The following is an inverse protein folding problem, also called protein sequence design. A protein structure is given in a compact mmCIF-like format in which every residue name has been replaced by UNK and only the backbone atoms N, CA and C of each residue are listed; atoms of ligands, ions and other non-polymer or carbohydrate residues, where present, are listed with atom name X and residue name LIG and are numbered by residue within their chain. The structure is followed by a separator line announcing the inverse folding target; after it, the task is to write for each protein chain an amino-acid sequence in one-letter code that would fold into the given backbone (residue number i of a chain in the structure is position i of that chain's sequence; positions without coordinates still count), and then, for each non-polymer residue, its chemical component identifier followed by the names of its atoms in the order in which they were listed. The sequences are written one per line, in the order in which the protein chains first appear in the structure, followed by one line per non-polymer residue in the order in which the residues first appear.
data_IF_597996680305
#
_entry.id   IF_597996680305
#
_cell.length_a   1.000
_cell.length_b   1.000
_cell.length_c   1.000
_cell.angle_alpha   90.00
_cell.angle_beta   90.00
_cell.angle_gamma   90.00
#
_symmetry.space_group_name_H-M   'P 1'
#
loop_
_entity.id
_entity.type
_entity.pdbx_description
1 polymer ?
#
# COMPACT_ATOMS: atom_id res chain seq x y z
N UNK A 1 -15.65 -28.54 23.46
CA UNK A 1 -16.64 -27.63 22.30
C UNK A 1 -15.82 -26.78 21.41
N UNK A 2 -15.76 -26.48 20.28
CA UNK A 2 -15.05 -25.72 19.62
C UNK A 2 -15.04 -23.90 19.97
N UNK A 3 -13.75 -23.35 19.78
CA UNK A 3 -14.00 -22.19 20.54
C UNK A 3 -15.18 -21.36 19.55
N UNK A 4 -16.59 -20.52 20.09
CA UNK A 4 -17.08 -20.19 18.66
C UNK A 4 -16.79 -19.06 18.39
N UNK A 5 -15.96 -18.04 19.28
CA UNK A 5 -15.07 -17.39 19.29
C UNK A 5 -14.07 -17.29 17.95
N UNK A 6 -13.73 -18.28 18.14
CA UNK A 6 -12.30 -18.73 16.92
C UNK A 6 -13.24 -18.28 15.90
N UNK A 7 -13.76 -19.51 15.72
CA UNK A 7 -14.66 -19.73 14.58
C UNK A 7 -15.38 -18.01 13.68
N UNK A 8 -15.82 -17.19 14.59
CA UNK A 8 -16.00 -15.99 13.87
C UNK A 8 -14.80 -15.05 13.38
N UNK A 9 -13.85 -15.51 14.73
CA UNK A 9 -12.75 -14.38 14.00
C UNK A 9 -12.28 -15.03 12.50
N UNK A 10 -11.66 -16.18 12.76
CA UNK A 10 -11.03 -17.22 11.35
C UNK A 10 -12.57 -16.54 10.64
N UNK A 11 -13.57 -16.70 10.44
CA UNK A 11 -14.83 -16.39 9.03
C UNK A 11 -14.26 -15.01 9.29
N UNK A 12 -14.62 -13.89 9.77
CA UNK A 12 -14.04 -12.25 8.90
C UNK A 12 -12.93 -11.80 8.75
N UNK A 13 -12.07 -12.75 9.03
CA UNK A 13 -10.55 -12.68 8.45
C UNK A 13 -10.50 -13.07 6.98
N UNK A 14 -11.06 -14.31 6.75
CA UNK A 14 -11.51 -15.31 5.46
C UNK A 14 -12.47 -14.23 4.76
N UNK A 15 -13.47 -13.60 5.58
CA UNK A 15 -13.84 -12.38 4.30
C UNK A 15 -13.82 -11.04 3.85
N UNK A 16 -13.06 -10.59 5.39
CA UNK A 16 -12.26 -9.65 4.77
C UNK A 16 -10.97 -9.73 3.78
N UNK A 17 -10.12 -10.58 3.58
CA UNK A 17 -8.96 -11.07 3.12
C UNK A 17 -9.88 -11.54 1.73
N UNK A 18 -11.28 -11.70 1.50
CA UNK A 18 -11.81 -12.32 -0.01
C UNK A 18 -12.79 -10.61 -0.09
N UNK A 19 -12.56 -9.95 0.32
CA UNK A 19 -13.23 -8.51 -0.07
C UNK A 19 -11.98 -7.54 -0.66
N UNK A 20 -12.37 -7.24 -1.62
CA UNK A 20 -11.39 -6.45 -2.64
C UNK A 20 -11.03 -4.50 -1.86
N UNK A 21 -11.16 -4.18 -1.19
CA UNK A 21 -11.17 -3.43 -0.53
C UNK A 21 -9.55 -3.29 -0.53
N UNK A 22 -9.11 -2.03 -1.46
CA UNK A 22 -7.64 -1.96 -1.19
C UNK A 22 -7.29 -0.98 -0.48
N UNK A 23 -7.91 -0.52 0.69
CA UNK A 23 -7.49 0.15 2.05
C UNK A 23 -7.92 -0.25 3.21
N UNK A 24 -7.93 -1.61 2.83
CA UNK A 24 -8.04 -2.04 4.48
C UNK A 24 -6.90 -3.90 4.15
N UNK A 25 -6.32 -3.97 4.97
CA UNK A 25 -5.68 -5.22 5.59
C UNK A 25 -5.65 -5.83 6.51
N UNK A 26 -5.88 -6.77 6.87
CA UNK A 26 -6.02 -7.87 7.78
C UNK A 26 -4.71 -9.23 7.94
N UNK A 27 -4.10 -9.56 9.03
CA UNK A 27 -3.22 -10.86 9.44
C UNK A 27 -3.45 -11.28 10.69
N UNK A 28 -3.20 -12.58 10.64
CA UNK A 28 -3.06 -13.23 11.94
C UNK A 28 -2.09 -14.39 11.97
N UNK A 29 -1.04 -14.71 13.11
CA UNK A 29 -0.68 -15.52 12.90
C UNK A 29 -1.68 -17.41 12.84
N UNK A 30 -1.05 -18.06 13.22
CA UNK A 30 -1.76 -19.42 12.47
C UNK A 30 -1.86 -19.46 14.29
N UNK A 31 -0.82 -19.48 14.70
CA UNK A 31 -0.56 -20.36 16.53
C UNK A 31 -1.28 -18.98 17.31
N UNK A 32 -2.08 -17.73 16.75
CA UNK A 32 -2.55 -16.99 17.61
C UNK A 32 -3.71 -16.30 16.83
N UNK A 33 -4.42 -16.45 16.72
CA UNK A 33 -5.84 -16.53 15.65
C UNK A 33 -6.36 -14.91 16.81
N UNK A 34 -6.78 -14.96 17.49
CA UNK A 34 -6.76 -13.94 18.43
C UNK A 34 -6.18 -12.48 18.58
N UNK A 35 -5.23 -12.03 18.24
CA UNK A 35 -4.24 -11.30 18.13
C UNK A 35 -4.37 -11.18 16.49
N UNK A 36 -4.40 -9.79 15.93
CA UNK A 36 -4.87 -9.45 14.76
C UNK A 36 -3.85 -8.43 14.44
N UNK A 37 -3.42 -7.82 13.49
CA UNK A 37 -2.59 -6.74 12.64
C UNK A 37 -3.45 -6.47 11.58
N UNK A 38 -3.94 -5.19 11.59
CA UNK A 38 -4.66 -4.44 10.43
C UNK A 38 -3.88 -3.80 10.11
N UNK A 39 -3.94 -2.82 8.80
CA UNK A 39 -3.12 -1.80 8.05
C UNK A 39 -4.91 -0.90 7.54
N UNK A 40 -4.75 -0.11 7.80
CA UNK A 40 -5.89 1.09 7.08
C UNK A 40 -5.12 1.79 6.64
N UNK A 41 -5.24 2.29 4.72
CA UNK A 41 -4.57 2.92 3.92
C UNK A 41 -4.91 4.48 4.20
N UNK A 42 -4.82 5.62 4.46
CA UNK A 42 -5.50 6.71 4.45
C UNK A 42 -6.52 7.16 3.50
N UNK A 43 -8.02 7.62 3.82
CA UNK A 43 -8.58 7.93 2.72
C UNK A 43 -7.67 9.24 1.66
N UNK A 44 -8.21 9.23 0.41
CA UNK A 44 -7.85 10.15 -0.52
C UNK A 44 -8.80 11.64 -0.41
N UNK A 45 -7.93 12.42 -0.67
CA UNK A 45 -8.19 13.83 -0.44
C UNK A 45 -8.19 14.22 1.11
N UNK A 46 -7.48 13.35 2.16
CA UNK A 46 -7.71 13.91 3.91
C UNK A 46 -6.09 14.15 4.06
N UNK A 47 -6.28 14.85 4.93
CA UNK A 47 -4.07 14.88 5.46
C UNK A 47 -4.13 13.35 6.08
N UNK A 48 -4.70 12.06 5.46
CA UNK A 48 -4.09 11.08 5.65
C UNK A 48 -3.95 10.35 4.51
N UNK A 49 -4.14 10.55 3.24
CA UNK A 49 -4.02 9.98 2.22
C UNK A 49 -2.86 9.20 1.73
N UNK A 50 -3.23 7.62 1.68
CA UNK A 50 -2.53 7.15 1.21
C UNK A 50 -1.30 6.69 2.11
N UNK A 51 -1.20 7.52 3.76
CA UNK A 51 -0.72 6.45 5.06
C UNK A 51 -1.40 5.55 5.42
N UNK A 52 0.06 4.58 5.57
CA UNK A 52 -0.07 3.13 6.32
C UNK A 52 -0.10 3.10 7.59
N UNK A 53 -1.26 2.69 8.12
CA UNK A 53 -2.16 3.23 9.84
C UNK A 53 -1.81 1.82 9.86
N UNK A 54 -1.20 1.19 10.85
CA UNK A 54 -1.43 0.06 11.98
C UNK A 54 -2.56 0.06 12.81
N UNK A 55 -2.99 -0.93 12.99
CA UNK A 55 -3.75 -1.44 14.52
C UNK A 55 -3.43 -2.40 14.86
N UNK A 56 -3.04 -3.24 15.63
CA UNK A 56 -3.46 -3.99 16.96
C UNK A 56 -4.59 -4.28 17.37
N UNK A 57 -5.63 -5.39 17.00
CA UNK A 57 -6.90 -5.50 17.61
C UNK A 57 -6.38 -7.34 18.71
N UNK A 58 -7.05 -7.18 19.83
CA UNK A 58 -6.92 -8.09 20.73
C UNK A 58 -8.27 -9.12 21.08
N UNK A 59 -8.29 -10.30 20.46
CA UNK A 59 -10.09 -10.18 20.54
C UNK A 59 -9.79 -11.91 22.11
N UNK A 60 -10.98 -11.34 22.80
CA UNK A 60 -11.03 -11.82 24.22
C UNK A 60 -11.85 -13.07 23.78
N UNK A 61 -12.31 -14.19 24.79
CA UNK A 61 -12.61 -15.02 24.75
C UNK A 61 -14.68 -14.76 25.08
N UNK A 62 -14.76 -13.76 25.50
CA UNK A 62 -16.08 -13.51 25.22
C UNK A 62 -16.18 -13.04 23.95
N UNK A 63 -15.56 -12.54 23.11
CA UNK A 63 -15.76 -12.20 21.56
C UNK A 63 -17.20 -12.85 20.72
N UNK A 64 -18.34 -12.58 20.32
CA UNK A 64 -18.11 -11.30 19.88
C UNK A 64 -19.32 -10.11 21.08
N UNK A 65 -19.84 -10.93 22.17
CA UNK A 65 -20.74 -10.55 23.40
C UNK A 65 -19.91 -8.93 23.83
N UNK A 66 -18.23 -9.12 23.76
CA UNK A 66 -17.53 -7.55 23.77
C UNK A 66 -16.60 -7.74 22.83
N UNK A 67 -16.48 -6.26 22.53
CA UNK A 67 -15.62 -5.62 21.75
C UNK A 67 -14.21 -6.39 22.02
N UNK A 68 -13.41 -6.04 20.53
CA UNK A 68 -11.67 -6.21 20.82
C UNK A 68 -11.20 -5.37 21.28
N UNK A 69 -9.81 -5.36 22.02
CA UNK A 69 -9.51 -4.06 22.44
C UNK A 69 -8.76 -3.71 20.94
N UNK A 70 -8.65 -2.41 20.69
CA UNK A 70 -7.99 -1.99 19.59
C UNK A 70 -6.92 -0.97 20.47
N UNK A 71 -5.33 -0.84 19.68
CA UNK A 71 -4.65 0.29 19.85
C UNK A 71 -3.63 0.33 18.54
N UNK A 72 -3.70 1.64 18.03
CA UNK A 72 -2.86 2.42 17.06
C UNK A 72 -1.62 1.95 16.99
N UNK A 73 -0.63 1.80 16.04
CA UNK A 73 0.96 1.43 16.40
C UNK A 73 1.31 2.18 15.66
N UNK A 74 1.22 2.81 14.80
CA UNK A 74 1.55 4.18 14.16
C UNK A 74 1.55 5.48 14.63
N UNK A 75 2.60 5.75 15.94
CA UNK A 75 2.22 6.85 16.87
C UNK A 75 3.46 7.08 16.78
N UNK A 76 4.83 6.97 16.36
CA UNK A 76 6.12 7.63 16.56
C UNK A 76 6.33 7.25 17.99
N UNK A 77 6.41 6.11 18.46
CA UNK A 77 6.88 5.84 19.94
C UNK A 77 6.28 6.48 21.24
N UNK A 78 4.39 6.69 20.79
CA UNK A 78 3.72 7.75 21.50
C UNK A 78 3.83 9.32 21.63
N UNK A 79 4.60 9.63 20.54
CA UNK A 79 4.57 11.23 20.11
C UNK A 79 3.80 11.30 19.48
N UNK A 80 2.80 11.29 18.50
CA UNK A 80 1.72 11.75 17.35
C UNK A 80 0.92 11.26 17.12
N UNK A 81 -0.23 12.05 17.81
CA UNK A 81 -1.62 12.09 17.87
C UNK A 81 -1.95 12.39 16.84
N UNK A 82 -2.45 11.50 15.71
CA UNK A 82 -2.87 11.32 14.24
C UNK A 82 -3.97 11.70 14.30
N UNK A 83 -5.04 12.08 15.34
CA UNK A 83 -6.50 12.26 15.23
C UNK A 83 -6.91 12.36 16.63
N UNK A 84 -8.03 13.55 16.79
CA UNK A 84 -8.39 13.52 18.25
C UNK A 84 -9.19 12.02 18.86
N UNK A 85 -9.41 11.71 18.15
CA UNK A 85 -10.34 10.01 18.60
C UNK A 85 -8.35 8.96 18.31
N UNK A 86 -7.64 9.32 17.99
CA UNK A 86 -6.53 8.45 17.78
C UNK A 86 -5.34 8.86 18.37
N UNK A 87 -5.32 8.46 19.53
CA UNK A 87 -4.37 9.22 20.56
C UNK A 87 -2.76 8.61 20.69
N UNK A 88 -1.70 9.38 20.79
CA UNK A 88 -0.40 8.73 20.94
C UNK A 88 -0.43 8.05 21.47
N UNK A 89 -1.06 8.13 22.54
CA UNK A 89 -0.43 6.22 23.51
C UNK A 89 -1.31 4.82 22.69
N UNK A 90 -1.25 5.16 21.48
CA UNK A 90 -2.52 3.76 20.71
C UNK A 90 -3.95 3.88 21.11
N UNK A 91 -4.53 4.62 21.95
CA UNK A 91 -6.24 4.49 22.37
C UNK A 91 -6.55 5.17 21.22
N UNK A 92 -7.93 4.04 20.74
CA UNK A 92 -8.40 4.40 19.74
C UNK A 92 -10.15 4.62 20.84
N UNK A 93 -10.74 5.91 20.33
CA UNK A 93 -12.32 6.26 21.20
C UNK A 93 -12.85 5.98 19.87
N UNK A 94 -13.72 4.96 19.86
CA UNK A 94 -15.39 4.60 18.90
C UNK A 94 -15.93 4.26 20.28
N UNK A 95 -17.24 4.52 19.79
CA UNK A 95 -18.26 4.13 20.23
C UNK A 95 -18.93 2.72 20.46
N UNK A 96 -18.47 2.22 19.12
CA UNK A 96 -18.85 0.76 19.06
C UNK A 96 -17.09 -0.01 20.04
N UNK A 97 -16.78 0.93 20.44
CA UNK A 97 -15.24 0.01 21.26
C UNK A 97 -15.75 0.17 22.75
N UNK A 98 -17.02 0.94 23.01
CA UNK A 98 -16.66 1.55 24.15
C UNK A 98 -16.11 2.16 24.76
N UNK A 99 -15.21 3.13 24.27
CA UNK A 99 -14.22 4.02 24.62
C UNK A 99 -14.56 5.47 24.22
N UNK A 100 -15.52 5.61 23.59
CA UNK A 100 -16.51 7.21 23.47
C UNK A 100 -17.46 6.73 23.68
N UNK A 101 -18.62 8.07 23.29
CA UNK A 101 -20.16 8.65 23.77
C UNK A 101 -20.70 8.13 22.62
N UNK A 102 -21.49 6.98 22.56
CA UNK A 102 -22.65 6.87 21.19
C UNK A 102 -23.82 7.21 21.74
N UNK A 103 -24.97 7.07 20.76
CA UNK A 103 -26.36 7.15 21.29
C UNK A 103 -26.64 5.96 20.84
N UNK A 104 -28.45 5.97 21.73
CA UNK A 104 -28.99 4.04 21.45
C UNK A 104 -28.65 3.99 19.90
N UNK A 105 -27.81 2.56 20.23
CA UNK A 105 -27.88 1.56 18.91
C UNK A 105 -26.23 2.11 18.06
N UNK A 106 -25.30 3.21 18.62
CA UNK A 106 -24.39 3.19 18.47
C UNK A 106 -22.84 2.29 19.32
N UNK A 107 -23.43 1.55 20.01
CA UNK A 107 -22.75 1.33 20.89
C UNK A 107 -22.27 -0.05 20.67
N UNK A 108 -21.31 -1.15 21.24
CA UNK A 108 -21.10 -2.21 20.23
C UNK A 108 -22.17 -3.58 20.46
N UNK A 109 -22.58 -4.20 19.78
CA UNK A 109 -23.25 -5.57 19.47
C UNK A 109 -22.67 -6.46 18.98
N UNK A 110 -22.87 -7.67 19.10
CA UNK A 110 -22.54 -8.90 18.34
C UNK A 110 -23.40 -9.02 16.87
N UNK A 111 -23.37 -7.81 16.37
CA UNK A 111 -23.82 -7.88 14.76
C UNK A 111 -22.66 -7.27 14.47
N UNK A 112 -21.73 -6.48 15.29
CA UNK A 112 -20.84 -5.55 14.87
C UNK A 112 -19.78 -6.35 14.49
N UNK A 113 -18.51 -6.27 13.73
CA UNK A 113 -17.30 -7.28 13.63
C UNK A 113 -15.89 -6.52 13.42
N UNK A 114 -15.13 -7.30 12.63
CA UNK A 114 -13.66 -6.69 12.40
C UNK A 114 -13.56 -5.11 11.06
N UNK A 115 -14.34 -5.71 10.54
CA UNK A 115 -14.58 -4.91 9.36
C UNK A 115 -15.57 -3.37 9.48
N UNK A 116 -16.78 -3.33 10.02
CA UNK A 116 -17.37 -2.29 10.91
C UNK A 116 -16.10 -1.58 11.62
N UNK A 117 -15.42 -2.20 12.70
CA UNK A 117 -14.23 -1.32 13.72
C UNK A 117 -13.85 -0.67 12.50
N UNK A 118 -12.83 -1.51 11.78
CA UNK A 118 -11.93 -0.99 10.34
C UNK A 118 -12.53 0.36 9.69
N UNK A 119 -14.14 0.02 9.33
CA UNK A 119 -14.45 1.32 8.57
C UNK A 119 -14.91 2.58 9.54
N UNK A 120 -15.52 2.05 10.43
CA UNK A 120 -15.18 3.58 11.74
C UNK A 120 -13.91 4.11 12.09
N UNK A 121 -12.87 3.17 12.15
CA UNK A 121 -11.63 3.83 11.96
C UNK A 121 -11.07 4.63 11.46
N UNK A 122 -11.41 4.18 9.80
CA UNK A 122 -10.90 4.89 9.06
C UNK A 122 -12.66 6.43 8.63
N UNK A 123 -13.39 6.39 9.10
CA UNK A 123 -14.37 7.46 8.82
C UNK A 123 -13.63 8.52 9.97
N UNK A 124 -12.82 8.14 10.89
CA UNK A 124 -12.35 9.25 11.33
C UNK A 124 -11.40 10.04 11.13
N UNK A 125 -10.96 9.85 9.99
CA UNK A 125 -9.95 10.02 9.27
C UNK A 125 -10.38 11.09 8.37
N UNK A 126 -11.22 11.86 8.66
CA UNK A 126 -11.96 12.86 7.66
C UNK A 126 -10.80 14.32 6.95
N UNK A 127 -11.50 14.56 6.01
CA UNK A 127 -11.13 15.67 5.40
C UNK A 127 -10.17 16.86 6.27
N UNK A 128 -11.41 17.33 7.82
CA UNK A 128 -10.70 18.02 8.92
C UNK A 128 -11.07 17.26 10.22
N UNK A 129 -9.62 16.59 10.32
CA UNK A 129 -9.61 15.66 11.60
C UNK A 129 -9.63 17.18 12.67
N UNK A 130 -9.75 18.37 12.60
CA UNK A 130 -9.86 18.94 14.00
C UNK A 130 -11.49 19.03 14.28
N UNK A 131 -12.30 19.15 13.50
CA UNK A 131 -13.91 18.69 14.09
C UNK A 131 -14.22 17.21 14.56
N UNK A 132 -13.32 16.79 14.94
CA UNK A 132 -13.61 15.46 15.72
C UNK A 132 -12.92 15.77 16.97
N UNK A 133 -12.46 16.72 17.40
CA UNK A 133 -12.21 16.73 18.78
C UNK A 133 -13.72 17.54 19.50
N UNK A 134 -14.18 17.05 20.65
CA UNK A 134 -15.10 17.47 21.14
C UNK A 134 -15.21 19.15 21.44
N UNK A 135 -16.52 19.26 21.28
CA UNK A 135 -16.74 20.91 21.22
C UNK A 135 -16.16 22.00 19.99
N UNK A 136 -15.19 20.78 19.06
CA UNK A 136 -15.27 21.88 17.22
C UNK A 136 -15.64 21.30 16.69
N UNK A 137 -16.99 20.58 16.67
CA UNK A 137 -18.12 19.71 15.44
C UNK A 137 -18.42 20.83 14.63
N UNK A 138 -19.12 22.22 15.17
CA UNK A 138 -19.71 23.11 14.82
C UNK A 138 -18.88 24.34 14.52
N UNK A 139 -17.02 24.41 14.66
CA UNK A 139 -15.85 25.17 14.74
C UNK A 139 -15.97 26.35 13.70
N UNK A 140 -16.51 27.05 13.22
CA UNK A 140 -16.44 27.80 12.32
C UNK A 140 -16.10 29.55 12.25
N UNK A 141 -15.78 30.15 13.53
CA UNK A 141 -15.00 31.50 13.57
C UNK A 141 -13.36 31.46 12.92
N UNK A 142 -13.40 32.63 12.62
CA UNK A 142 -11.92 33.13 11.73
C UNK A 142 -11.16 32.36 12.39
N UNK A 143 -10.94 32.31 13.09
CA UNK A 143 -9.67 31.57 14.30
C UNK A 143 -10.25 30.11 13.80
N UNK A 144 -10.80 29.47 14.16
CA UNK A 144 -11.16 28.15 13.95
C UNK A 144 -10.49 27.71 12.32
N UNK A 145 -11.28 28.45 11.55
CA UNK A 145 -10.81 27.90 9.92
C UNK A 145 -8.93 28.60 9.80
N UNK A 146 -8.76 28.88 10.66
CA UNK A 146 -7.21 29.21 10.49
C UNK A 146 -6.47 27.72 11.13
N UNK A 147 -7.50 27.37 12.46
CA UNK A 147 -6.83 26.13 13.36
C UNK A 147 -6.81 24.59 12.33
N UNK A 148 -7.94 24.32 11.59
CA UNK A 148 -8.28 23.95 10.61
C UNK A 148 -7.26 23.62 9.89
N UNK A 149 -6.69 25.09 9.04
CA UNK A 149 -5.88 24.22 7.78
C UNK A 149 -4.43 24.24 8.61
N UNK A 150 -4.35 24.65 10.03
CA UNK A 150 -3.00 24.45 10.27
C UNK A 150 -3.18 23.30 11.13
N UNK A 151 -4.28 22.32 11.85
CA UNK A 151 -4.18 20.89 11.80
C UNK A 151 -3.66 20.26 10.90
N UNK A 152 -4.65 20.45 9.66
CA UNK A 152 -4.61 19.77 8.31
C UNK A 152 -2.91 19.83 8.00
N UNK A 153 -2.44 20.91 7.83
CA UNK A 153 -1.07 20.59 7.33
C UNK A 153 0.02 20.18 8.49
N UNK A 154 -0.73 19.80 9.76
CA UNK A 154 0.27 19.05 10.53
C UNK A 154 0.46 18.06 10.39
N UNK A 155 -0.71 17.03 9.94
CA UNK A 155 -1.23 15.69 10.31
C UNK A 155 -0.79 15.38 8.80
N UNK A 156 -0.63 16.06 7.81
CA UNK A 156 0.15 15.85 6.34
C UNK A 156 1.12 15.63 6.24
N UNK A 157 1.71 16.75 7.01
CA UNK A 157 3.21 16.68 7.54
C UNK A 157 3.80 14.87 8.25
N UNK A 158 2.65 15.04 9.22
CA UNK A 158 3.05 13.51 9.87
C UNK A 158 2.73 12.13 9.60
N UNK A 159 1.62 12.11 8.67
CA UNK A 159 1.36 11.42 7.93
C UNK A 159 2.48 10.65 6.94
N UNK A 160 3.06 11.92 5.83
CA UNK A 160 4.37 11.37 5.23
C UNK A 160 5.62 10.81 5.83
N UNK A 161 5.75 11.84 7.18
CA UNK A 161 7.14 11.61 7.48
C UNK A 161 7.14 10.23 8.54
N UNK A 162 6.33 10.04 9.23
CA UNK A 162 5.61 8.36 9.97
C UNK A 162 5.53 7.23 9.27
N UNK A 163 3.41 7.38 8.54
CA UNK A 163 2.98 6.11 8.70
C UNK A 163 3.51 5.89 7.12
N UNK A 164 4.09 6.64 6.29
CA UNK A 164 5.42 6.58 5.26
C UNK A 164 6.32 5.98 5.03
N UNK A 165 7.27 7.36 5.34
CA UNK A 165 8.64 7.38 4.93
C UNK A 165 9.53 6.59 6.17
N UNK A 166 9.18 7.05 7.42
CA UNK A 166 9.81 5.53 8.63
C UNK A 166 9.58 4.41 8.56
N UNK A 167 8.24 3.98 8.08
CA UNK A 167 7.79 2.85 8.00
C UNK A 167 8.91 2.03 6.77
N UNK A 168 9.03 2.83 5.83
CA UNK A 168 9.79 2.01 4.97
C UNK A 168 10.70 2.30 4.80
N UNK A 169 11.77 3.13 5.27
CA UNK A 169 12.87 3.36 5.71
C UNK A 169 13.46 2.17 6.80
N UNK A 170 12.10 1.76 7.99
CA UNK A 170 12.31 0.74 8.50
C UNK A 170 12.35 -0.75 8.37
N UNK A 171 11.64 -0.66 6.94
CA UNK A 171 11.45 -1.97 6.01
C UNK A 171 12.71 -2.33 5.03
N UNK A 172 13.46 -1.14 5.02
CA UNK A 172 14.43 -1.26 3.92
C UNK A 172 15.67 -1.02 4.72
N UNK A 173 15.93 -1.19 5.60
CA UNK A 173 16.87 -0.70 6.55
C UNK A 173 17.62 0.62 6.46
N UNK A 174 17.23 1.37 5.89
CA UNK A 174 17.51 2.68 5.62
C UNK A 174 17.44 3.85 6.48
N UNK A 175 19.08 4.27 6.78
CA UNK A 175 19.23 5.44 7.64
C UNK A 175 18.70 6.71 6.66
N UNK A 176 18.61 7.85 7.73
CA UNK A 176 18.47 9.22 7.01
C UNK A 176 19.06 9.69 6.04
N UNK A 177 20.20 9.80 5.62
CA UNK A 177 21.02 10.05 4.68
C UNK A 177 20.66 9.09 3.23
N UNK A 178 19.49 7.76 3.42
CA UNK A 178 19.66 6.57 2.18
C UNK A 178 20.68 5.64 2.49
N UNK A 179 21.55 5.64 2.85
CA UNK A 179 22.49 4.65 2.84
C UNK A 179 21.79 3.78 3.45
N UNK A 180 22.05 2.11 3.35
CA UNK A 180 21.23 1.31 4.05
C UNK A 180 22.26 0.81 5.17
N UNK A 181 21.79 1.28 6.63
CA UNK A 181 22.28 0.96 7.50
C UNK A 181 22.86 -0.80 7.78
N UNK A 182 24.62 -0.88 7.95
CA UNK A 182 24.60 -1.99 8.05
C UNK A 182 24.68 -2.14 9.49
N UNK A 183 23.47 -2.86 9.59
CA UNK A 183 23.02 -3.76 10.77
C UNK A 183 23.46 -5.36 10.69
N UNK A 184 24.77 -5.96 11.15
CA UNK A 184 25.74 -6.91 10.99
C UNK A 184 24.85 -8.31 11.65
N UNK A 185 22.83 -7.99 11.20
CA UNK A 185 21.97 -8.85 11.64
C UNK A 185 20.98 -9.44 10.90
N UNK A 186 21.23 -9.59 9.58
CA UNK A 186 19.92 -9.42 8.57
C UNK A 186 20.48 -10.53 7.64
N UNK A 187 21.24 -10.97 7.35
CA UNK A 187 21.70 -11.62 6.50
C UNK A 187 22.34 -12.99 6.52
N UNK A 188 23.02 -13.44 7.60
CA UNK A 188 23.31 -14.88 8.38
C UNK A 188 21.82 -15.09 8.67
N UNK A 189 21.71 -14.64 10.17
CA UNK A 189 20.03 -14.95 10.38
C UNK A 189 18.61 -15.34 10.04
N UNK A 190 18.34 -14.94 8.91
CA UNK A 190 17.59 -15.47 8.28
C UNK A 190 17.58 -16.34 7.37
N UNK A 191 19.13 -16.74 6.75
CA UNK A 191 19.40 -18.00 5.99
C UNK A 191 19.58 -19.46 6.99
N UNK A 192 19.64 -19.01 8.51
CA UNK A 192 20.34 -20.15 9.02
C UNK A 192 19.19 -20.24 9.81
N UNK A 193 17.85 -19.37 10.16
CA UNK A 193 16.91 -19.91 10.78
C UNK A 193 15.93 -20.78 9.98
N UNK A 194 15.85 -21.16 9.07
CA UNK A 194 15.28 -22.21 8.03
C UNK A 194 15.75 -23.33 8.28
N UNK A 195 17.23 -23.74 9.08
CA UNK A 195 18.13 -24.70 9.13
C UNK A 195 17.79 -25.07 11.17
N UNK A 196 17.27 -24.10 11.85
CA UNK A 196 17.50 -24.31 13.18
C UNK A 196 15.70 -24.35 13.67
N UNK A 197 15.51 -24.53 14.28
CA UNK A 197 14.39 -24.97 15.02
C UNK A 197 14.44 -23.43 16.13
N UNK A 198 14.27 -22.17 15.99
CA UNK A 198 13.90 -21.24 16.82
C UNK A 198 12.59 -21.27 16.82
N UNK A 199 11.87 -21.07 17.89
CA UNK A 199 10.41 -21.04 18.08
C UNK A 199 10.12 -19.78 17.26
N UNK A 200 8.87 -20.03 16.64
CA UNK A 200 8.50 -19.27 14.99
C UNK A 200 7.57 -18.04 15.97
N UNK A 201 7.72 -18.06 17.25
CA UNK A 201 6.98 -16.50 18.30
C UNK A 201 8.30 -15.80 18.07
N UNK A 202 9.53 -16.10 17.83
CA UNK A 202 10.17 -14.90 17.98
C UNK A 202 10.44 -14.23 16.62
N UNK A 203 10.35 -14.36 15.42
CA UNK A 203 10.42 -14.03 14.26
C UNK A 203 9.63 -12.89 14.08
N UNK A 204 9.92 -11.88 13.95
CA UNK A 204 9.12 -10.47 13.19
C UNK A 204 7.74 -10.52 12.81
N UNK A 205 6.64 -10.06 13.19
CA UNK A 205 5.54 -10.47 12.23
C UNK A 205 5.26 -9.15 11.11
N UNK A 206 5.33 -9.00 10.29
CA UNK A 206 5.47 -7.96 9.51
C UNK A 206 4.00 -8.13 8.64
N UNK A 207 3.27 -8.63 8.28
CA UNK A 207 2.54 -9.05 7.25
C UNK A 207 2.20 -7.87 6.41
N UNK A 208 2.75 -7.09 6.27
CA UNK A 208 2.28 -5.89 5.69
C UNK A 208 3.34 -5.01 4.85
N UNK A 209 4.56 -5.80 4.91
CA UNK A 209 6.16 -5.10 4.52
C UNK A 209 5.70 -5.39 2.65
N UNK A 210 5.66 -6.53 2.30
CA UNK A 210 5.10 -6.23 0.84
C UNK A 210 4.00 -5.38 -0.03
N UNK A 211 3.04 -5.52 0.81
CA UNK A 211 2.25 -4.61 0.77
C UNK A 211 2.54 -3.08 0.35
N UNK A 212 2.71 -2.81 1.72
CA UNK A 212 3.47 -1.05 1.65
C UNK A 212 4.75 -1.00 0.32
N UNK A 213 5.74 -1.48 0.58
CA UNK A 213 6.94 -1.18 -0.81
C UNK A 213 5.45 -1.46 -1.95
N UNK A 214 4.60 -2.33 -2.35
CA UNK A 214 4.28 -2.08 -3.71
C UNK A 214 3.11 -1.06 -3.54
N UNK A 215 2.21 -0.69 -2.91
CA UNK A 215 1.02 0.53 -2.66
C UNK A 215 2.20 1.56 -2.27
N UNK A 216 3.64 1.98 -2.07
CA UNK A 216 4.09 3.00 -2.30
C UNK A 216 4.50 3.39 -3.74
N UNK A 217 4.85 2.46 -4.62
CA UNK A 217 5.53 2.32 -5.59
C UNK A 217 4.19 3.00 -6.27
N UNK A 218 2.84 2.68 -6.13
CA UNK A 218 1.37 3.18 -7.09
C UNK A 218 1.22 4.71 -6.27
N UNK A 219 1.57 5.13 -5.43
CA UNK A 219 1.23 6.65 -4.58
C UNK A 219 2.38 7.37 -5.24
N UNK A 220 3.66 7.13 -4.99
CA UNK A 220 4.78 8.13 -5.17
C UNK A 220 4.90 9.39 -5.69
N UNK A 221 3.69 9.47 -6.93
CA UNK A 221 3.68 10.52 -7.57
C UNK A 221 2.96 11.36 -6.57
N UNK A 222 1.80 10.88 -6.01
CA UNK A 222 0.86 11.18 -5.00
C UNK A 222 1.59 12.16 -3.99
N UNK A 223 2.54 11.26 -3.49
CA UNK A 223 3.34 11.98 -2.49
C UNK A 223 4.23 12.99 -2.32
N UNK A 224 4.77 12.54 -4.09
CA UNK A 224 5.39 14.22 -4.72
C UNK A 224 4.99 15.08 -4.67
N UNK A 225 3.71 14.98 -5.18
CA UNK A 225 2.25 16.21 -5.36
C UNK A 225 2.33 16.72 -3.92
N UNK A 226 1.39 16.29 -3.13
CA UNK A 226 1.65 16.04 -1.72
C UNK A 226 2.73 16.91 -1.12
N UNK A 227 4.05 16.91 -1.23
CA UNK A 227 5.51 17.78 -0.61
C UNK A 227 5.48 19.07 -1.67
N UNK A 228 5.39 18.81 -2.50
CA UNK A 228 4.90 20.10 -3.61
C UNK A 228 4.59 21.65 -2.98
N UNK A 229 2.79 20.98 -2.33
CA UNK A 229 1.65 21.78 -2.24
C UNK A 229 2.52 21.93 -0.71
N UNK A 230 3.15 21.57 -0.26
CA UNK A 230 3.41 21.33 1.14
C UNK A 230 4.47 22.40 1.33
N UNK A 231 4.84 22.50 0.39
CA UNK A 231 6.16 23.71 0.26
C UNK A 231 5.76 24.83 -0.04
N UNK A 232 4.65 25.40 -0.93
CA UNK A 232 3.99 26.10 -1.46
C UNK A 232 3.37 26.70 -0.13
N UNK A 233 2.73 25.87 0.77
CA UNK A 233 1.92 26.52 1.60
C UNK A 233 2.60 26.80 3.16
N UNK A 234 3.77 26.18 3.89
CA UNK A 234 4.49 26.35 4.97
C UNK A 234 6.35 26.54 4.44
N UNK A 235 6.89 26.90 5.49
CA UNK A 235 8.36 27.11 5.22
C UNK A 235 9.12 25.92 5.88
N UNK A 236 10.04 25.51 5.46
CA UNK A 236 11.01 24.38 6.27
C UNK A 236 11.56 24.99 7.26
N UNK A 237 12.08 24.40 8.39
CA UNK A 237 11.55 24.49 9.63
C UNK A 237 10.49 25.36 10.56
N UNK A 238 10.10 25.86 9.92
CA UNK A 238 8.62 26.29 10.68
C UNK A 238 8.35 25.58 11.59
N UNK A 239 7.90 26.08 12.65
CA UNK A 239 7.29 25.28 13.81
C UNK A 239 5.63 25.08 14.08
N UNK A 240 5.39 23.80 14.37
CA UNK A 240 3.74 23.41 14.11
C UNK A 240 3.04 24.24 15.47
N UNK A 241 1.75 24.90 14.34
CA UNK A 241 1.31 25.78 15.56
C UNK A 241 0.43 24.66 16.59
N UNK A 242 0.59 25.30 17.89
CA UNK A 242 -0.28 24.30 18.74
C UNK A 242 -1.71 24.27 18.55
N UNK A 243 -3.02 23.35 18.55
CA UNK A 243 -3.89 23.61 18.66
C UNK A 243 -4.79 24.26 20.20
N UNK A 244 -5.58 24.68 20.07
CA UNK A 244 -6.55 24.87 21.37
C UNK A 244 -6.66 23.78 22.25
N UNK A 245 -6.88 22.84 21.82
CA UNK A 245 -7.38 21.44 22.81
C UNK A 245 -5.91 20.66 22.96
N UNK A 246 -4.56 20.75 22.67
CA UNK A 246 -3.20 20.39 22.96
C UNK A 246 -2.89 20.97 24.19
N UNK A 247 -3.00 20.56 25.34
CA UNK A 247 -2.47 20.38 26.29
C UNK A 247 -0.83 20.14 27.24
N UNK A 248 -0.61 20.45 28.29
CA UNK A 248 0.88 19.53 28.97
C UNK A 248 1.10 17.95 28.88
N UNK A 249 -0.52 17.19 28.31
CA UNK A 249 -0.52 15.94 28.64
C UNK A 249 -0.36 15.64 26.88
N UNK A 250 -1.23 16.63 26.03
CA UNK A 250 -1.46 16.49 24.85
C UNK A 250 -0.66 17.07 23.64
N UNK A 251 0.10 17.30 23.27
CA UNK A 251 0.87 17.94 22.55
C UNK A 251 1.25 17.57 21.33
N UNK A 252 1.79 17.49 19.87
CA UNK A 252 2.08 17.67 18.95
C UNK A 252 3.42 18.65 18.08
N UNK A 253 4.24 18.52 19.01
CA UNK A 253 5.07 19.31 18.29
C UNK A 253 6.14 18.81 17.85
N UNK A 254 6.82 19.82 16.45
CA UNK A 254 7.96 19.53 15.25
C UNK A 254 7.61 20.69 14.77
N UNK A 255 8.15 20.45 13.65
CA UNK A 255 8.77 21.38 12.08
C UNK A 255 8.78 21.15 10.86
N UNK A 256 7.55 21.67 10.08
CA UNK A 256 7.99 21.16 8.71
C UNK A 256 9.08 21.00 7.87
N UNK A 257 9.15 20.13 7.21
CA UNK A 257 10.84 19.58 6.86
C UNK A 257 10.56 19.21 5.44
N UNK A 258 9.65 19.87 4.52
CA UNK A 258 9.24 18.94 3.24
C UNK A 258 10.36 18.93 2.24
N UNK A 259 11.49 20.06 2.02
CA UNK A 259 12.64 19.46 1.52
C UNK A 259 12.98 18.22 1.73
N UNK A 260 13.14 17.72 2.93
CA UNK A 260 14.03 16.47 3.45
C UNK A 260 12.99 15.38 3.47
N UNK A 261 11.92 15.52 3.63
CA UNK A 261 10.69 14.47 3.03
C UNK A 261 10.36 14.26 1.89
N UNK A 262 10.83 15.08 0.55
CA UNK A 262 10.98 14.85 -0.66
C UNK A 262 12.40 13.94 -0.43
N UNK A 263 13.44 14.33 -0.46
CA UNK A 263 14.88 13.30 -0.59
C UNK A 263 14.69 12.23 0.00
N UNK A 264 13.92 12.00 1.33
CA UNK A 264 13.95 11.09 1.90
C UNK A 264 12.94 9.67 1.00
N UNK A 265 11.68 9.90 0.46
CA UNK A 265 10.95 9.92 -0.63
C UNK A 265 11.69 9.42 -1.99
N UNK A 266 12.69 10.13 -2.21
CA UNK A 266 13.64 9.81 -3.42
C UNK A 266 14.29 8.50 -3.16
N UNK A 267 14.67 8.48 -1.97
CA UNK A 267 15.78 7.33 -1.36
C UNK A 267 15.27 5.91 -1.53
N UNK A 268 14.11 5.90 -0.67
CA UNK A 268 12.98 4.60 -0.31
C UNK A 268 12.85 4.34 -1.89
N UNK A 269 12.53 5.74 -3.02
CA UNK A 269 11.90 5.21 -4.36
C UNK A 269 13.14 4.18 -5.02
N UNK A 270 14.84 5.26 -4.71
CA UNK A 270 15.63 4.14 -5.20
C UNK A 270 16.28 3.37 -5.08
N UNK A 271 15.65 2.84 -3.17
CA UNK A 271 15.82 1.40 -2.89
C UNK A 271 15.19 0.41 -3.00
N UNK A 272 13.89 0.38 -3.47
CA UNK A 272 12.91 -0.02 -3.95
C UNK A 272 13.23 -0.74 -5.79
N UNK A 273 13.61 0.52 -6.01
CA UNK A 273 14.57 -0.07 -7.93
C UNK A 273 15.54 -1.32 -7.52
N UNK A 274 16.63 -0.48 -6.55
CA UNK A 274 17.56 -1.46 -6.47
C UNK A 274 17.52 -2.85 -5.42
N UNK A 275 16.52 -3.12 -4.86
CA UNK A 275 15.90 -4.08 -4.22
C UNK A 275 15.67 -5.15 -5.62
N UNK A 276 14.40 -4.40 -6.24
CA UNK A 276 14.13 -5.60 -8.08
C UNK A 276 14.73 -5.72 -8.38
N UNK A 277 15.88 -5.40 -8.87
CA UNK A 277 16.68 -5.28 -9.98
C UNK A 277 17.86 -6.57 -9.32
N UNK A 278 18.60 -6.23 -7.59
CA UNK A 278 19.13 -7.38 -6.73
C UNK A 278 18.17 -8.53 -7.00
N UNK A 279 17.30 -8.65 -6.96
CA UNK A 279 16.44 -10.24 -7.19
C UNK A 279 16.92 -10.80 -7.92
N UNK A 280 17.00 -10.58 -9.30
CA UNK A 280 18.04 -11.06 -10.94
C UNK A 280 18.99 -11.44 -10.36
N UNK A 281 19.82 -10.94 -9.44
CA UNK A 281 20.89 -11.63 -8.77
C UNK A 281 21.05 -12.35 -8.38
N UNK A 282 20.11 -11.85 -7.00
CA UNK A 282 20.18 -13.06 -5.92
C UNK A 282 19.74 -13.90 -5.85
N UNK A 283 18.56 -14.41 -7.28
CA UNK A 283 17.92 -15.67 -7.76
C UNK A 283 18.86 -16.35 -8.84
N UNK A 284 19.95 -15.63 -9.16
CA UNK A 284 21.21 -16.27 -9.77
C UNK A 284 22.85 -16.60 -8.51
N UNK A 285 22.44 -16.19 -7.43
CA UNK A 285 23.63 -16.53 -6.70
C UNK A 285 23.24 -17.90 -6.02
N UNK A 286 24.50 -18.61 -6.06
CA UNK A 286 24.87 -19.08 -7.03
C UNK A 286 24.90 -20.88 -6.75
N UNK A 287 24.23 -22.10 -7.71
CA UNK A 287 24.64 -22.76 -8.78
C UNK A 287 24.07 -24.14 -7.59
N UNK A 288 23.07 -24.51 -8.60
CA UNK A 288 22.12 -25.98 -8.32
C UNK A 288 21.90 -26.70 -7.36
N UNK A 289 21.58 -25.53 -6.33
CA UNK A 289 20.17 -25.86 -5.50
C UNK A 289 18.72 -25.88 -5.85
N UNK A 290 18.08 -26.75 -6.76
CA UNK A 290 17.27 -26.79 -6.96
C UNK A 290 15.80 -26.20 -6.58
N UNK A 291 16.04 -25.07 -5.84
CA UNK A 291 15.09 -24.52 -5.15
C UNK A 291 13.56 -24.18 -5.43
N UNK A 292 13.04 -24.78 -4.82
CA UNK A 292 11.41 -24.83 -4.99
C UNK A 292 10.79 -23.58 -5.48
N UNK A 293 11.73 -22.42 -5.40
CA UNK A 293 10.71 -20.78 -6.02
C UNK A 293 11.31 -21.17 -7.41
N UNK A 294 12.46 -21.44 -7.77
CA UNK A 294 13.26 -21.12 -9.30
C UNK A 294 12.72 -22.24 -10.21
N UNK A 295 12.32 -23.80 -9.55
CA UNK A 295 11.68 -24.93 -10.43
C UNK A 295 10.26 -24.89 -10.52
N UNK A 296 9.63 -23.99 -9.73
CA UNK A 296 8.41 -23.60 -9.49
C UNK A 296 7.65 -22.35 -10.71
N UNK A 297 8.85 -21.50 -10.90
CA UNK A 297 8.53 -20.47 -11.42
C UNK A 297 9.00 -21.28 -12.72
N UNK A 298 10.48 -21.81 -13.14
CA UNK A 298 10.79 -22.35 -14.45
C UNK A 298 9.72 -23.26 -14.99
N UNK A 299 8.81 -23.92 -14.39
CA UNK A 299 7.73 -24.95 -14.19
C UNK A 299 6.60 -24.17 -14.99
N UNK A 300 6.35 -22.88 -14.54
CA UNK A 300 4.88 -21.61 -14.71
C UNK A 300 5.40 -21.26 -15.95
N UNK A 301 6.50 -20.36 -16.07
CA UNK A 301 6.75 -20.16 -17.21
C UNK A 301 7.00 -21.37 -18.31
N UNK A 302 6.95 -22.27 -18.46
CA UNK A 302 7.04 -23.37 -19.38
C UNK A 302 5.34 -23.88 -19.65
N UNK A 303 4.89 -23.88 -18.47
CA UNK A 303 3.19 -23.86 -19.12
C UNK A 303 2.55 -22.64 -19.81
N UNK A 304 3.20 -21.19 -19.32
CA UNK A 304 2.16 -20.27 -19.54
C UNK A 304 3.05 -20.30 -20.97
N UNK A 305 4.02 -20.57 -21.75
CA UNK A 305 4.54 -20.40 -22.96
C UNK A 305 3.98 -21.37 -23.85
N UNK A 306 4.05 -22.93 -23.03
CA UNK A 306 2.93 -23.75 -24.30
C UNK A 306 1.78 -23.50 -24.59
N UNK A 307 1.04 -22.68 -23.75
CA UNK A 307 -0.32 -22.31 -23.69
C UNK A 307 -0.78 -21.30 -24.22
N UNK A 308 0.07 -19.88 -24.50
CA UNK A 308 0.20 -18.79 -25.27
C UNK A 308 0.31 -19.66 -26.56
N UNK A 309 1.07 -20.60 -27.06
CA UNK A 309 1.32 -21.18 -28.76
C UNK A 309 0.15 -21.99 -28.76
N UNK A 310 -0.59 -22.43 -28.09
CA UNK A 310 -2.04 -23.10 -28.70
C UNK A 310 -3.29 -22.44 -28.48
N UNK A 311 -2.95 -20.85 -27.98
CA UNK A 311 -4.12 -20.32 -28.24
C UNK A 311 -3.91 -19.23 -29.14
N UNK A 312 -3.13 -19.24 -29.93
CA UNK A 312 -2.39 -18.21 -31.26
C UNK A 312 -2.79 -16.91 -30.69
N UNK A 313 -2.11 -16.55 -29.69
CA UNK A 313 -2.23 -15.27 -28.45
C UNK A 313 -0.83 -14.22 -29.07
N UNK A 314 -1.04 -13.65 -29.64
CA UNK A 314 0.08 -12.50 -30.13
C UNK A 314 0.84 -11.98 -29.42
N UNK A 315 0.65 -12.77 -27.83
CA UNK A 315 1.80 -12.22 -27.17
C UNK A 315 2.96 -13.52 -26.92
N UNK A 316 3.97 -12.69 -26.90
CA UNK A 316 5.51 -13.71 -26.67
C UNK A 316 5.65 -13.15 -25.43
N UNK A 317 6.41 -14.61 -24.39
CA UNK A 317 6.65 -14.49 -23.25
C UNK A 317 8.64 -15.38 -23.56
N UNK A 318 9.43 -14.60 -22.63
CA UNK A 318 11.02 -15.33 -22.76
C UNK A 318 11.21 -14.63 -21.41
N UNK A 319 12.35 -15.75 -20.86
CA UNK A 319 13.38 -15.39 -19.64
C UNK A 319 14.50 -14.70 -19.99
N UNK A 320 14.96 -13.71 -19.18
CA UNK A 320 15.85 -12.58 -19.62
C UNK A 320 17.22 -13.44 -19.02
N UNK A 321 18.42 -13.88 -20.26
CA UNK A 321 19.13 -14.64 -20.03
C UNK A 321 19.16 -15.98 -19.19
N UNK A 322 17.87 -17.00 -19.62
CA UNK A 322 17.63 -17.89 -18.80
C UNK A 322 17.11 -17.85 -17.86
N UNK A 323 17.16 -16.50 -17.50
CA UNK A 323 17.15 -16.74 -15.69
C UNK A 323 15.41 -16.91 -15.20
N UNK A 324 14.81 -17.63 -14.08
CA UNK A 324 13.55 -18.14 -13.91
C UNK A 324 13.08 -16.90 -13.25
N UNK A 325 13.64 -15.63 -12.47
CA UNK A 325 13.41 -14.51 -11.80
C UNK A 325 12.89 -13.63 -12.86
N UNK A 326 13.57 -13.24 -14.27
CA UNK A 326 13.09 -12.34 -14.71
C UNK A 326 12.85 -12.76 -16.43
N UNK A 327 11.69 -12.18 -16.35
CA UNK A 327 10.65 -12.55 -17.62
C UNK A 327 10.52 -11.53 -18.71
N UNK A 328 10.29 -11.48 -19.54
CA UNK A 328 10.03 -10.39 -20.35
C UNK A 328 8.52 -10.92 -21.35
N UNK A 329 7.36 -10.01 -21.33
CA UNK A 329 6.34 -10.05 -21.91
C UNK A 329 6.36 -9.23 -22.90
N UNK A 330 6.25 -9.69 -24.01
CA UNK A 330 5.89 -8.74 -25.40
C UNK A 330 4.42 -8.87 -25.58
N UNK A 331 3.90 -7.81 -25.02
CA UNK A 331 2.02 -7.69 -25.16
C UNK A 331 1.77 -6.60 -26.91
N UNK A 332 1.01 -7.79 -27.51
CA UNK A 332 0.48 -6.49 -28.69
C UNK A 332 -1.24 -6.26 -28.36
N UNK A 333 -1.61 -5.32 -28.84
CA UNK A 333 -2.47 -4.76 -28.54
C UNK A 333 -3.59 -5.67 -29.02
N UNK A 334 -4.64 -5.53 -28.50
CA UNK A 334 -5.71 -6.24 -29.22
C UNK A 334 -6.75 -5.35 -30.44
N UNK A 335 -7.18 -5.75 -31.73
CA UNK A 335 -7.60 -5.43 -32.46
C UNK A 335 -8.91 -4.64 -32.19
N UNK A 336 -9.18 -3.42 -32.98
CA UNK A 336 -10.23 -2.29 -32.55
C UNK A 336 -10.60 -2.10 -30.95
N UNK A 337 -9.39 -1.97 -30.27
CA UNK A 337 -9.02 -1.48 -28.32
C UNK A 337 -8.38 0.29 -29.32
N UNK A 338 -8.12 1.00 -27.87
CA UNK A 338 -7.09 2.16 -27.76
C UNK A 338 -5.81 1.57 -27.91
N UNK A 339 -5.52 0.28 -27.84
CA UNK A 339 -4.37 -0.51 -27.68
C UNK A 339 -4.05 -1.16 -29.49
N UNK A 340 -4.68 -1.02 -30.34
CA UNK A 340 -4.84 -1.60 -31.76
C UNK A 340 -3.24 -1.17 -32.41
N UNK A 341 -2.34 -1.93 -32.44
CA UNK A 341 -1.42 -2.08 -33.31
C UNK A 341 -0.02 -1.93 -32.24
N UNK A 342 -0.39 -1.86 -30.53
CA UNK A 342 0.72 -1.54 -29.76
C UNK A 342 1.41 -2.69 -29.48
N UNK A 343 2.90 -2.00 -29.78
CA UNK A 343 3.78 -3.02 -29.12
C UNK A 343 4.20 -3.04 -27.97
N UNK A 344 4.40 -3.62 -26.63
CA UNK A 344 4.68 -3.36 -25.04
C UNK A 344 5.15 -3.92 -24.33
N UNK A 345 6.54 -4.35 -24.39
CA UNK A 345 7.49 -4.79 -23.51
C UNK A 345 7.31 -4.42 -21.97
N UNK A 346 7.07 -5.14 -21.17
CA UNK A 346 6.73 -5.50 -19.90
C UNK A 346 7.44 -6.61 -19.35
N UNK A 347 8.25 -6.18 -18.58
CA UNK A 347 9.67 -6.84 -17.53
C UNK A 347 8.55 -7.22 -16.31
N UNK A 348 8.71 -8.40 -15.77
CA UNK A 348 8.06 -9.03 -14.76
C UNK A 348 9.67 -9.25 -14.05
N UNK A 349 9.82 -9.18 -12.72
CA UNK A 349 10.53 -9.48 -11.21
C UNK A 349 10.32 -9.96 -10.37
N UNK A 350 10.31 -11.18 -10.35
CA UNK A 350 10.20 -12.25 -9.13
C UNK A 350 11.23 -11.99 -8.16
N UNK A 351 10.46 -12.14 -6.87
CA UNK A 351 11.31 -12.03 -5.67
C UNK A 351 11.91 -13.74 -5.44
N UNK A 352 13.44 -13.77 -4.66
CA UNK A 352 13.91 -15.37 -4.25
C UNK A 352 12.84 -15.48 -3.03
N UNK A 353 12.65 -14.49 -2.58
CA UNK A 353 11.01 -15.04 -1.61
C UNK A 353 9.45 -15.04 -2.33
N UNK A 354 9.59 -15.37 -3.33
CA UNK A 354 7.70 -15.38 -3.91
C UNK A 354 7.04 -16.75 -3.10
N UNK A 355 6.33 -17.22 -2.90
CA UNK A 355 4.99 -16.01 -3.08
C UNK A 355 5.12 -14.60 -2.01
N UNK A 356 5.58 -14.77 -0.80
CA UNK A 356 5.57 -13.86 0.18
C UNK A 356 5.70 -12.37 -0.18
N UNK A 357 7.17 -12.17 -1.25
CA UNK A 357 7.32 -11.12 -2.07
C UNK A 357 6.05 -11.30 -3.34
N UNK A 358 5.59 -10.27 -3.59
CA UNK A 358 4.54 -10.15 -4.83
C UNK A 358 5.99 -9.32 -6.10
N UNK A 359 5.60 -10.23 -7.33
CA UNK A 359 6.23 -9.63 -8.24
C UNK A 359 6.53 -8.06 -8.99
N UNK A 360 7.50 -7.43 -9.20
CA UNK A 360 7.74 -5.95 -9.78
C UNK A 360 7.46 -6.17 -11.38
N UNK A 361 7.11 -5.31 -11.32
CA UNK A 361 6.20 -5.37 -12.96
C UNK A 361 6.89 -3.96 -13.60
N UNK A 362 7.13 -3.58 -14.45
CA UNK A 362 7.47 -2.64 -14.80
C UNK A 362 7.84 -2.67 -16.75
N UNK A 363 6.59 -1.18 -16.94
CA UNK A 363 6.35 -1.34 -18.30
C UNK A 363 7.48 -0.80 -19.04
N UNK A 364 8.93 -1.54 -19.52
CA UNK A 364 9.78 -0.70 -20.77
C UNK A 364 9.18 0.24 -21.37
N UNK A 365 8.43 -0.11 -22.53
CA UNK A 365 7.57 0.38 -23.47
C UNK A 365 6.62 2.15 -22.79
N UNK A 366 6.91 2.94 -23.00
CA UNK A 366 6.45 3.97 -22.61
C UNK A 366 5.00 3.95 -22.57
N UNK A 367 3.82 4.70 -21.71
CA UNK A 367 2.48 4.53 -22.22
C UNK A 367 2.05 5.12 -21.55
N UNK A 368 1.04 6.07 -22.27
CA UNK A 368 -0.18 7.15 -21.83
C UNK A 368 -1.53 6.37 -20.65
N UNK A 369 -1.28 5.86 -19.53
CA UNK A 369 -2.66 5.01 -19.00
C UNK A 369 -2.58 5.47 -17.75
N UNK A 370 -4.17 5.01 -17.35
CA UNK A 370 -4.71 5.84 -15.96
C UNK A 370 -3.76 4.46 -14.82
N UNK A 371 -4.15 3.31 -15.44
CA UNK A 371 -3.21 2.42 -14.12
C UNK A 371 -1.54 1.98 -14.70
N UNK A 372 -0.49 2.80 -15.16
CA UNK A 372 0.60 2.67 -15.39
C UNK A 372 1.62 4.33 -15.39
N UNK A 373 1.98 3.91 -13.95
CA UNK A 373 2.57 5.01 -13.45
C UNK A 373 3.55 5.85 -14.50
N UNK A 374 4.54 7.28 -14.28
CA UNK A 374 5.12 7.53 -15.45
C UNK A 374 6.42 6.70 -15.54
N UNK A 375 6.50 6.32 -14.67
CA UNK A 375 7.56 5.38 -14.61
C UNK A 375 7.80 4.22 -14.94
N UNK A 376 6.46 3.32 -16.00
CA UNK A 376 6.20 2.24 -16.11
C UNK A 376 5.89 1.11 -15.11
N UNK A 377 5.65 1.51 -13.54
CA UNK A 377 5.00 0.32 -12.77
C UNK A 377 3.30 0.57 -12.53
N UNK A 378 2.83 -0.58 -12.99
CA UNK A 378 1.59 -0.70 -13.34
C UNK A 378 1.03 -0.82 -11.50
N UNK A 379 -0.53 -0.44 -11.99
CA UNK A 379 -1.13 -0.87 -10.97
C UNK A 379 -2.14 -1.69 -11.10
N UNK A 380 -2.02 -2.99 -10.86
CA UNK A 380 -3.09 -3.92 -11.13
C UNK A 380 -3.15 -5.00 -10.00
N UNK A 381 -3.94 -6.06 -10.14
CA UNK A 381 -4.79 -6.81 -8.61
C UNK A 381 -4.99 -8.20 -9.07
N UNK A 382 -3.36 -9.08 -9.03
CA UNK A 382 -3.52 -10.44 -8.62
C UNK A 382 -4.70 -10.85 -7.79
N UNK A 383 -5.37 -12.06 -8.28
CA UNK A 383 -6.51 -12.29 -7.16
C UNK A 383 -6.06 -13.14 -6.22
N UNK A 384 -6.63 -12.79 -4.44
CA UNK A 384 -5.99 -13.46 -3.65
C UNK A 384 -5.58 -14.79 -3.13
N UNK A 385 -6.33 -15.80 -3.73
CA UNK A 385 -6.27 -16.99 -4.01
C UNK A 385 -5.20 -17.54 -5.17
N UNK A 386 -4.14 -16.73 -5.82
CA UNK A 386 -3.96 -17.28 -6.63
C UNK A 386 -2.46 -16.21 -6.90
N UNK A 387 -2.06 -15.59 -6.02
CA UNK A 387 -0.59 -14.92 -6.12
C UNK A 387 0.63 -15.26 -5.85
N UNK A 388 0.70 -16.94 -5.78
CA UNK A 388 1.57 -18.01 -6.04
C UNK A 388 1.64 -18.08 -7.79
N UNK A 389 0.81 -17.85 -8.38
CA UNK A 389 0.45 -18.35 -9.43
C UNK A 389 0.80 -16.71 -10.96
N UNK A 390 2.18 -17.31 -11.02
CA UNK A 390 2.13 -16.13 -12.12
C UNK A 390 1.63 -15.69 -13.29
N UNK A 391 0.89 -16.78 -13.73
CA UNK A 391 -0.12 -16.49 -14.82
C UNK A 391 -0.98 -15.50 -14.67
N UNK A 392 -1.64 -15.35 -13.36
CA UNK A 392 -2.51 -15.00 -12.57
C UNK A 392 -2.25 -13.81 -12.62
N UNK A 393 -0.72 -13.22 -12.42
CA UNK A 393 -0.08 -11.66 -12.09
C UNK A 393 -0.32 -11.33 -13.70
N UNK A 394 0.21 -11.87 -14.78
CA UNK A 394 0.00 -11.84 -16.43
C UNK A 394 -1.34 -11.29 -16.23
N UNK A 395 -2.48 -11.91 -16.39
CA UNK A 395 -3.63 -11.74 -16.92
C UNK A 395 -3.64 -10.60 -15.94
N UNK A 396 -3.90 -10.57 -14.65
CA UNK A 396 -4.30 -9.45 -13.92
C UNK A 396 -3.60 -7.94 -14.51
N UNK A 397 -2.87 -7.88 -15.20
CA UNK A 397 -1.87 -6.69 -15.88
C UNK A 397 -2.13 -6.15 -17.21
N UNK A 398 -2.61 -7.42 -17.56
CA UNK A 398 -2.98 -7.21 -18.99
C UNK A 398 -4.99 -6.64 -18.82
N UNK A 399 -6.05 -7.34 -17.86
CA UNK A 399 -6.90 -6.99 -17.58
C UNK A 399 -7.07 -5.34 -17.02
N UNK A 400 -5.90 -5.19 -16.35
CA UNK A 400 -5.50 -3.30 -15.58
C UNK A 400 -5.73 -2.73 -17.23
N UNK A 401 -4.36 -2.95 -18.31
CA UNK A 401 -4.76 -2.48 -19.42
C UNK A 401 -5.38 -2.25 -20.28
N UNK A 402 -6.44 -3.30 -20.44
CA UNK A 402 -7.30 -3.03 -21.46
C UNK A 402 -8.96 -3.17 -20.41
N UNK A 403 -8.98 -2.56 -19.50
CA UNK A 403 -10.08 -2.27 -18.53
C UNK A 403 -10.62 -0.83 -19.18
N UNK A 404 -12.02 -0.97 -19.94
CA UNK A 404 -12.30 0.42 -20.79
C UNK A 404 -13.43 1.38 -20.06
N UNK A 405 -13.67 0.44 -19.07
CA UNK A 405 -14.71 1.27 -18.02
C UNK A 405 -14.83 0.62 -16.92
N UNK A 406 -13.27 1.14 -16.10
CA UNK A 406 -13.08 0.78 -14.71
C UNK A 406 -14.50 1.43 -14.07
N UNK A 407 -14.92 0.71 -12.81
CA UNK A 407 -15.50 2.16 -11.44
C UNK A 407 -14.33 2.96 -11.13
N UNK A 408 -15.08 4.18 -11.16
CA UNK A 408 -14.02 5.41 -10.48
C UNK A 408 -13.87 4.91 -8.89
N UNK A 409 -12.36 4.63 -9.06
CA UNK A 409 -11.35 4.49 -7.77
C UNK A 409 -10.18 5.21 -7.72
N UNK A 410 -9.82 6.29 -6.50
CA UNK A 410 -8.91 7.00 -5.98
C UNK A 410 -7.58 6.45 -5.36
N UNK A 411 -8.04 4.98 -4.96
CA UNK A 411 -6.71 4.26 -4.32
C UNK A 411 -6.06 3.68 -5.68
N UNK A 412 -6.47 3.85 -6.89
CA UNK A 412 -5.48 3.09 -8.27
C UNK A 412 -5.10 4.38 -8.65
N UNK A 413 -4.88 5.37 -8.31
CA UNK A 413 -4.02 6.25 -8.55
C UNK A 413 -2.78 6.46 -8.72
N UNK A 414 -2.09 5.88 -9.90
CA UNK A 414 -1.02 6.08 -9.93
C UNK A 414 -0.34 6.52 -11.22
N UNK A 415 -0.75 7.51 -11.83
CA UNK A 415 -0.88 8.71 -12.41
C UNK A 415 -1.92 9.34 -13.06
N UNK A 416 -1.68 10.66 -11.98
CA UNK A 416 -1.94 11.81 -11.81
C UNK A 416 -3.08 12.54 -12.90
N UNK A 417 -1.89 12.98 -13.76
CA UNK A 417 -2.08 13.49 -15.43
C UNK A 417 -3.46 12.38 -16.01
N UNK A 418 -3.05 11.34 -15.85
CA UNK A 418 -3.89 10.60 -17.14
C UNK A 418 -5.31 10.25 -16.51
N UNK A 419 -5.10 10.12 -14.53
CA UNK A 419 -6.56 9.94 -14.13
C UNK A 419 -7.48 10.81 -13.96
N UNK A 420 -6.96 12.29 -13.47
CA UNK A 420 -7.47 13.02 -14.00
C UNK A 420 -8.21 13.24 -15.81
N UNK A 421 -7.37 13.37 -16.75
CA UNK A 421 -7.73 12.77 -18.03
C UNK A 421 -9.09 12.24 -18.04
N UNK A 422 -8.90 10.92 -17.24
CA UNK A 422 -9.68 9.71 -17.57
C UNK A 422 -11.17 10.07 -16.92
N UNK A 423 -11.49 10.34 -15.71
CA UNK A 423 -12.42 11.32 -15.02
C UNK A 423 -12.95 12.67 -14.83
N UNK A 424 -12.06 13.03 -16.22
CA UNK A 424 -12.29 14.48 -16.15
C UNK A 424 -13.83 14.46 -16.74
N UNK A 425 -13.96 16.07 -17.22
CA UNK A 425 -15.00 16.67 -17.50
C UNK A 425 -15.47 17.13 -18.92
N UNK A 426 -16.52 17.09 -19.60
CA UNK A 426 -16.52 18.06 -20.78
C UNK A 426 -15.56 16.41 -21.92
N UNK A 427 -14.67 17.01 -22.72
CA UNK A 427 -13.63 16.70 -23.54
C UNK A 427 -12.68 16.39 -23.25
N UNK A 428 -11.88 16.09 -21.90
CA UNK A 428 -10.90 15.31 -21.08
C UNK A 428 -10.54 14.30 -21.63
N UNK A 429 -11.88 13.24 -21.48
CA UNK A 429 -11.63 11.64 -21.96
C UNK A 429 -11.37 11.56 -23.63
N UNK A 430 -11.80 12.48 -24.07
CA UNK A 430 -11.37 12.51 -25.91
C UNK A 430 -10.01 12.84 -25.73
N UNK A 431 -9.05 13.89 -24.74
CA UNK A 431 -7.75 13.88 -24.81
C UNK A 431 -7.16 12.90 -24.25
N UNK A 432 -7.49 12.10 -23.06
CA UNK A 432 -6.83 11.03 -22.81
C UNK A 432 -6.86 9.77 -23.77
N UNK A 433 -8.27 9.67 -24.29
CA UNK A 433 -8.06 8.71 -26.02
C UNK A 433 -6.95 9.13 -26.73
N UNK A 434 -6.59 10.69 -27.42
CA UNK A 434 -5.70 10.66 -28.24
C UNK A 434 -4.16 10.11 -27.66
N UNK A 435 -4.32 11.21 -26.46
CA UNK A 435 -2.61 10.81 -25.74
C UNK A 435 -2.51 9.16 -25.62
N UNK A 436 -3.07 8.33 -25.39
CA UNK A 436 -2.70 6.70 -24.94
C UNK A 436 -2.96 6.83 -26.63
N UNK A 437 -3.65 6.60 -27.85
CA UNK A 437 -3.34 6.08 -29.02
C UNK A 437 -1.88 6.40 -29.76
N UNK A 438 -1.43 8.11 -28.95
CA UNK A 438 -0.24 8.42 -29.37
C UNK A 438 1.08 7.66 -28.76
N UNK A 439 0.59 7.55 -27.65
CA UNK A 439 1.69 6.72 -26.65
C UNK A 439 1.84 5.31 -27.44
N UNK A 440 0.96 4.67 -27.97
CA UNK A 440 0.52 3.58 -28.36
C UNK A 440 0.99 3.23 -30.09
N UNK A 441 1.26 4.86 -31.03
CA UNK A 441 1.87 4.38 -32.08
C UNK A 441 3.17 4.68 -31.24
N UNK A 442 3.89 4.80 -30.13
CA UNK A 442 5.30 5.18 -30.99
C UNK A 442 5.84 4.38 -29.82
N UNK A 443 4.94 3.32 -29.36
CA UNK A 443 5.46 2.38 -28.62
C UNK A 443 6.13 0.98 -29.37
N UNK A 444 4.99 1.14 -31.15
CA UNK A 444 6.13 0.38 -31.78
C UNK A 444 7.30 0.91 -32.63
N UNK A 445 7.61 2.33 -32.09
CA UNK A 445 9.51 2.91 -32.68
C UNK A 445 10.34 2.52 -31.48
N UNK A 446 10.08 2.69 -30.68
CA UNK A 446 10.76 2.01 -29.13
C UNK A 446 11.04 0.42 -28.91
N UNK A 447 10.64 -0.32 -29.70
CA UNK A 447 10.35 -1.68 -29.27
C UNK A 447 11.46 -2.43 -30.51
#
# INVERSE_FOLDING_TARGET
MADQSVFRITKELSDLQKNSDLSLAVACRDIDVRNVKALIIGPHDTPYEFGFFEFAFKFNKDYPRKSPAVTAVTTNGGRTRFNPNIYANGRVCLSILGTWRGERGEEWSAAQGLESILLSIQSLMSTNPYENEPGFEDANEPSDKKNQKDYVQKIRHETLRISVIQRLEEYLGLALDGSVATSAATKEDMDDAMDGMEDEANIPFEPFKDLCKRRFLWYYDSYLATVQQGKTEVKDGQSFTRMPFEGSSNTMEGKFNYSELERRLQNIKKALEAETESWAAEGLTPKYKDSTVAVNLQRQYEQIVETFKRTDTPHNLELEDNNPFVWILTYIGKPMTNLDGGLFRIRLFFSPRFPEEQPRIKFETRIFHHRIAADGTPCYFAPLSRREDAKSHIEAVLDALEEEQPPYDPRTLVNPEAFKLYWGKGDDRKVYNRRLRRSVQQSMEDC
#
